data_IF_779760090874
#
_entry.id   IF_779760090874
#
_cell.length_a   1.000
_cell.length_b   1.000
_cell.length_c   1.000
_cell.angle_alpha   90.00
_cell.angle_beta   90.00
_cell.angle_gamma   90.00
#
_symmetry.space_group_name_H-M   'P 1'
#
loop_
_entity.id
_entity.type
_entity.pdbx_description
1 polymer ?
#
# COMPACT_ATOMS: atom_id res chain seq x y z
N UNK A 1 -13.88 -27.70 -37.87
CA UNK A 1 -14.23 -28.12 -36.03
C UNK A 1 -13.42 -26.89 -35.09
N UNK A 2 -14.12 -26.50 -34.56
CA UNK A 2 -13.87 -25.55 -33.13
C UNK A 2 -12.81 -26.38 -32.53
N UNK A 3 -12.15 -25.64 -31.98
CA UNK A 3 -11.15 -26.27 -30.45
C UNK A 3 -12.11 -26.54 -29.50
N UNK A 4 -13.24 -26.29 -29.20
CA UNK A 4 -13.86 -26.46 -28.05
C UNK A 4 -15.42 -27.25 -28.59
N UNK A 5 -15.56 -27.95 -29.87
CA UNK A 5 -16.81 -28.43 -30.17
C UNK A 5 -17.51 -29.79 -29.23
N UNK A 6 -16.79 -30.03 -28.40
CA UNK A 6 -16.91 -31.22 -27.16
C UNK A 6 -17.11 -30.73 -25.78
N UNK A 7 -17.02 -28.72 -25.92
CA UNK A 7 -17.01 -28.08 -24.52
C UNK A 7 -18.42 -27.09 -24.82
N UNK A 8 -19.06 -26.81 -23.35
CA UNK A 8 -20.10 -25.94 -23.31
C UNK A 8 -20.20 -24.85 -22.66
N UNK A 9 -18.73 -25.22 -21.50
CA UNK A 9 -18.94 -23.97 -20.69
C UNK A 9 -17.78 -22.92 -21.40
N UNK A 10 -18.67 -21.68 -20.90
CA UNK A 10 -18.32 -20.59 -21.14
C UNK A 10 -16.90 -20.02 -20.23
N UNK A 11 -16.89 -20.31 -19.08
CA UNK A 11 -15.43 -20.53 -17.99
C UNK A 11 -14.92 -21.38 -17.48
N UNK A 12 -13.74 -21.66 -17.39
CA UNK A 12 -12.63 -22.43 -17.20
C UNK A 12 -12.07 -21.83 -15.78
N UNK A 13 -11.75 -22.75 -14.64
CA UNK A 13 -10.94 -22.61 -13.66
C UNK A 13 -9.68 -23.53 -13.85
N UNK A 14 -8.35 -22.91 -13.26
CA UNK A 14 -6.82 -23.56 -13.43
C UNK A 14 -7.57 -24.93 -12.73
N UNK A 15 -7.49 -25.03 -12.02
CA UNK A 15 -7.27 -25.99 -11.13
C UNK A 15 -8.32 -27.33 -11.57
N UNK A 16 -9.09 -27.23 -12.18
CA UNK A 16 -10.27 -28.15 -13.19
C UNK A 16 -9.73 -28.50 -14.15
N UNK A 17 -8.58 -27.80 -14.77
CA UNK A 17 -7.32 -27.94 -16.16
C UNK A 17 -6.38 -29.07 -15.65
N UNK A 18 -6.14 -28.99 -14.49
CA UNK A 18 -4.36 -29.51 -14.01
C UNK A 18 -4.84 -31.37 -14.06
N UNK A 19 -3.86 -31.37 -14.91
CA UNK A 19 -3.93 -33.24 -14.71
C UNK A 19 -4.15 -33.84 -15.84
N UNK A 20 -5.12 -32.95 -16.79
CA UNK A 20 -6.14 -33.12 -18.11
C UNK A 20 -5.11 -34.27 -19.13
N UNK A 21 -5.44 -35.41 -19.43
CA UNK A 21 -4.21 -36.11 -20.37
C UNK A 21 -4.05 -35.51 -21.39
N UNK A 22 -3.32 -35.14 -21.87
CA UNK A 22 -2.75 -34.47 -24.16
C UNK A 22 -2.79 -35.85 -24.52
N UNK A 23 -3.46 -35.94 -25.80
CA UNK A 23 -3.11 -37.46 -26.07
C UNK A 23 -2.83 -36.65 -27.88
N UNK A 24 -2.50 -37.70 -28.66
CA UNK A 24 -2.41 -37.29 -30.11
C UNK A 24 -3.81 -37.81 -30.81
N UNK A 25 -3.68 -37.77 -32.01
CA UNK A 25 -5.22 -38.35 -33.04
C UNK A 25 -4.91 -39.57 -33.14
N UNK A 26 -3.86 -40.39 -32.60
CA UNK A 26 -3.99 -41.82 -32.41
C UNK A 26 -4.42 -41.86 -31.49
N UNK A 27 -4.54 -41.30 -30.24
CA UNK A 27 -5.24 -41.61 -28.72
C UNK A 27 -4.31 -42.16 -28.22
N UNK A 28 -3.07 -41.90 -28.65
CA UNK A 28 -2.30 -42.45 -27.86
C UNK A 28 -1.36 -40.81 -26.47
N UNK A 29 -1.47 -41.43 -25.32
CA UNK A 29 -0.69 -40.53 -24.24
C UNK A 29 0.29 -39.39 -24.32
N UNK A 30 0.26 -38.41 -24.60
CA UNK A 30 1.53 -38.17 -24.81
C UNK A 30 2.25 -37.30 -23.31
N UNK A 31 1.17 -36.68 -22.51
CA UNK A 31 1.39 -36.40 -20.82
C UNK A 31 0.26 -35.93 -19.90
N UNK A 32 0.20 -34.86 -19.19
CA UNK A 32 -0.92 -34.69 -18.31
C UNK A 32 -0.02 -33.33 -18.23
N UNK A 33 -1.07 -32.17 -18.45
CA UNK A 33 -1.33 -30.53 -18.36
C UNK A 33 -1.11 -30.16 -17.13
N UNK A 34 -0.20 -29.61 -16.54
CA UNK A 34 0.37 -28.75 -15.85
C UNK A 34 0.79 -27.23 -15.15
N UNK A 35 0.32 -26.36 -16.38
CA UNK A 35 0.25 -25.05 -16.75
C UNK A 35 0.01 -24.62 -17.55
N UNK A 36 -0.10 -23.28 -17.52
CA UNK A 36 -0.86 -22.48 -18.98
C UNK A 36 0.99 -21.46 -19.28
N UNK A 37 1.08 -21.07 -20.58
CA UNK A 37 1.87 -20.16 -20.75
C UNK A 37 0.99 -19.19 -21.29
N UNK A 38 0.76 -17.61 -20.94
CA UNK A 38 0.28 -16.96 -21.73
C UNK A 38 0.57 -15.38 -21.95
N UNK A 39 0.02 -14.91 -23.22
CA UNK A 39 1.11 -13.27 -23.16
C UNK A 39 0.23 -12.47 -21.88
N UNK A 40 1.39 -12.12 -21.42
CA UNK A 40 1.22 -11.39 -19.76
C UNK A 40 0.67 -10.04 -20.79
N UNK A 41 1.45 -9.69 -22.48
CA UNK A 41 1.79 -8.18 -22.82
C UNK A 41 -0.16 -7.92 -22.67
N UNK A 42 -1.18 -8.78 -22.73
CA UNK A 42 -2.39 -8.34 -23.08
C UNK A 42 -3.02 -8.18 -21.54
N UNK A 43 -4.13 -7.08 -21.61
CA UNK A 43 -4.76 -6.68 -20.62
C UNK A 43 -5.76 -8.13 -19.69
N UNK A 44 -6.32 -8.62 -20.35
CA UNK A 44 -6.54 -9.78 -20.34
C UNK A 44 -6.20 -11.09 -21.47
N UNK A 45 -4.70 -12.03 -20.89
CA UNK A 45 -3.53 -12.30 -21.16
C UNK A 45 -3.92 -13.89 -22.12
N UNK A 46 -3.98 -14.19 -23.37
CA UNK A 46 -4.30 -15.34 -24.13
C UNK A 46 -3.58 -16.01 -24.15
N UNK A 47 -3.63 -17.47 -23.18
CA UNK A 47 -2.84 -18.67 -23.98
C UNK A 47 -2.46 -19.36 -25.29
N UNK A 48 -0.89 -19.00 -24.70
CA UNK A 48 -0.05 -19.21 -25.95
C UNK A 48 0.19 -20.56 -26.64
N UNK A 49 0.40 -21.14 -24.95
CA UNK A 49 1.29 -22.47 -25.18
C UNK A 49 0.38 -22.99 -23.60
N UNK A 50 0.68 -24.46 -23.93
CA UNK A 50 0.35 -25.39 -22.37
C UNK A 50 1.32 -25.74 -22.22
N UNK A 51 1.78 -26.24 -20.60
CA UNK A 51 2.57 -26.66 -20.12
C UNK A 51 2.45 -28.28 -19.72
N UNK A 52 2.68 -29.61 -19.84
CA UNK A 52 2.82 -30.58 -19.86
C UNK A 52 3.83 -31.49 -19.50
N UNK A 53 3.65 -32.53 -18.67
CA UNK A 53 4.68 -33.50 -18.04
C UNK A 53 4.79 -34.72 -18.83
N UNK A 54 5.71 -35.41 -19.13
CA UNK A 54 5.75 -36.45 -19.76
C UNK A 54 6.90 -37.01 -19.21
N UNK A 55 7.23 -38.52 -18.25
CA UNK A 55 8.15 -39.42 -17.94
C UNK A 55 8.83 -38.35 -16.66
N UNK A 56 8.20 -37.68 -15.65
CA UNK A 56 9.33 -36.90 -14.89
C UNK A 56 9.82 -35.43 -15.36
N UNK A 57 9.64 -35.57 -16.86
CA UNK A 57 10.16 -34.08 -17.47
C UNK A 57 8.95 -32.93 -18.17
N UNK A 58 9.50 -31.29 -18.11
CA UNK A 58 8.22 -30.85 -18.74
C UNK A 58 8.81 -30.55 -19.97
N UNK A 59 7.67 -30.34 -20.81
CA UNK A 59 7.24 -29.95 -22.42
C UNK A 59 6.47 -28.65 -22.01
N UNK A 60 6.35 -27.72 -23.64
CA UNK A 60 5.08 -27.52 -24.03
C UNK A 60 5.13 -27.11 -25.32
N UNK A 61 3.67 -27.07 -25.44
CA UNK A 61 3.08 -27.64 -27.37
C UNK A 61 2.43 -25.77 -27.07
N UNK A 62 2.20 -25.48 -28.54
CA UNK A 62 1.42 -23.98 -28.43
C UNK A 62 0.19 -24.33 -28.85
N UNK A 63 -0.58 -23.13 -28.61
CA UNK A 63 -2.13 -23.44 -28.28
C UNK A 63 -2.50 -23.46 -30.16
N UNK A 64 -1.84 -23.27 -31.11
CA UNK A 64 -2.13 -23.52 -32.91
C UNK A 64 -2.13 -24.62 -32.63
N UNK A 65 -1.14 -25.64 -31.95
CA UNK A 65 -1.49 -27.55 -32.26
C UNK A 65 -2.62 -28.44 -31.54
N UNK A 66 -3.64 -27.33 -30.95
CA UNK A 66 -4.61 -28.15 -30.54
C UNK A 66 -5.69 -28.06 -31.74
N UNK A 67 -5.93 -29.33 -31.21
CA UNK A 67 -7.48 -30.03 -32.08
C UNK A 67 -8.58 -29.75 -31.42
N UNK A 68 -8.93 -30.30 -30.17
CA UNK A 68 -10.00 -29.91 -29.65
C UNK A 68 -8.86 -30.38 -27.72
N UNK A 69 -10.29 -29.35 -27.13
CA UNK A 69 -9.97 -28.84 -25.37
C UNK A 69 -10.80 -29.15 -24.73
N UNK A 70 -10.41 -29.98 -23.56
CA UNK A 70 -12.00 -29.77 -22.64
C UNK A 70 -11.09 -30.04 -21.47
N UNK A 71 -11.80 -30.49 -20.41
CA UNK A 71 -11.64 -30.86 -18.84
C UNK A 71 -11.64 -32.66 -18.94
N UNK A 72 -11.84 -33.35 -20.09
CA UNK A 72 -11.61 -34.96 -19.89
C UNK A 72 -10.27 -35.13 -20.24
N UNK A 73 -9.96 -34.57 -21.72
CA UNK A 73 -8.96 -34.50 -22.57
C UNK A 73 -8.76 -33.30 -23.48
N UNK A 74 -7.25 -33.55 -23.87
CA UNK A 74 -7.10 -32.37 -25.11
C UNK A 74 -6.33 -33.42 -26.13
N UNK A 75 -6.55 -32.73 -26.84
CA UNK A 75 -6.19 -33.49 -28.26
C UNK A 75 -5.01 -32.39 -28.77
N UNK A 76 -4.17 -33.18 -29.44
CA UNK A 76 -3.20 -32.31 -29.87
C UNK A 76 -2.49 -33.48 -31.89
N UNK A 77 -2.42 -32.37 -32.43
CA UNK A 77 -1.93 -32.51 -33.86
C UNK A 77 -0.82 -33.85 -33.73
N UNK A 78 -0.51 -35.14 -34.87
CA UNK A 78 0.32 -35.79 -34.51
C UNK A 78 1.70 -35.16 -34.40
N UNK A 79 1.83 -34.41 -35.80
CA UNK A 79 3.41 -33.59 -35.80
C UNK A 79 2.81 -32.28 -35.11
N UNK A 80 3.01 -32.37 -33.94
CA UNK A 80 3.09 -30.65 -33.06
C UNK A 80 4.35 -31.07 -32.63
N UNK A 81 5.51 -29.77 -32.83
CA UNK A 81 6.62 -29.70 -32.19
C UNK A 81 6.39 -29.73 -30.57
N UNK A 82 7.46 -29.98 -29.85
CA UNK A 82 6.99 -30.39 -28.53
C UNK A 82 8.41 -29.18 -28.26
N UNK A 83 8.32 -28.08 -27.02
CA UNK A 83 9.30 -27.92 -26.71
C UNK A 83 10.18 -28.69 -25.15
N UNK A 84 11.08 -28.32 -25.14
CA UNK A 84 11.86 -28.91 -23.70
C UNK A 84 11.74 -27.86 -23.00
N UNK A 85 11.30 -27.39 -22.14
CA UNK A 85 11.64 -26.06 -21.52
C UNK A 85 10.56 -25.61 -20.18
N UNK A 86 11.43 -24.91 -19.21
CA UNK A 86 10.15 -24.52 -17.98
C UNK A 86 9.84 -23.57 -18.18
N UNK A 87 9.90 -22.48 -19.50
CA UNK A 87 9.72 -21.10 -19.78
C UNK A 87 9.23 -21.17 -21.30
N UNK A 88 8.92 -20.18 -22.05
CA UNK A 88 8.28 -20.74 -22.88
C UNK A 88 9.30 -19.32 -24.21
N UNK A 89 9.89 -19.25 -25.09
CA UNK A 89 10.25 -18.22 -25.89
C UNK A 89 9.00 -16.99 -26.21
N UNK A 90 9.61 -15.51 -25.71
CA UNK A 90 8.86 -14.97 -26.21
C UNK A 90 8.62 -14.44 -27.45
N UNK A 91 7.56 -13.98 -28.11
CA UNK A 91 7.29 -13.96 -29.67
C UNK A 91 7.34 -11.89 -29.38
N UNK A 92 8.35 -11.87 -30.09
CA UNK A 92 8.40 -10.47 -29.86
C UNK A 92 7.84 -9.73 -31.31
N UNK A 93 6.33 -9.36 -31.41
CA UNK A 93 5.82 -8.44 -32.13
C UNK A 93 5.79 -6.92 -31.10
N UNK A 94 6.01 -5.69 -32.22
CA UNK A 94 5.99 -4.55 -31.56
C UNK A 94 4.30 -4.33 -31.50
N UNK A 95 3.54 -4.37 -30.28
CA UNK A 95 2.44 -3.40 -30.10
C UNK A 95 2.15 -3.18 -29.06
N UNK A 96 1.84 -1.61 -29.15
CA UNK A 96 1.45 -0.43 -27.72
C UNK A 96 0.66 -0.74 -26.59
N UNK A 97 1.19 -1.23 -25.65
CA UNK A 97 0.88 -1.72 -24.42
C UNK A 97 0.01 -1.38 -23.76
N UNK A 98 -1.15 -1.60 -23.08
CA UNK A 98 -2.23 -0.72 -21.91
C UNK A 98 -2.21 -1.29 -20.78
N UNK A 99 -1.79 -2.00 -20.57
CA UNK A 99 -1.72 -2.42 -18.95
C UNK A 99 -0.32 -2.49 -17.97
N UNK A 100 -0.36 -2.49 -16.81
CA UNK A 100 0.43 -2.86 -15.62
C UNK A 100 1.11 -3.97 -15.63
N UNK A 101 0.48 -5.31 -15.35
CA UNK A 101 0.86 -6.62 -15.35
C UNK A 101 1.95 -6.62 -16.98
N UNK A 102 1.68 -5.91 -18.28
CA UNK A 102 1.92 -6.09 -19.33
C UNK A 102 3.54 -5.89 -19.29
N UNK A 103 3.62 -4.37 -18.28
CA UNK A 103 4.92 -3.87 -18.49
C UNK A 103 6.06 -4.20 -17.52
N UNK A 104 5.70 -5.20 -16.56
CA UNK A 104 6.62 -5.84 -15.89
C UNK A 104 7.54 -7.28 -16.80
N UNK A 105 6.80 -7.27 -18.08
CA UNK A 105 7.83 -8.08 -19.16
C UNK A 105 7.97 -7.16 -19.69
N UNK A 106 8.69 -6.06 -19.88
CA UNK A 106 8.93 -4.95 -21.12
C UNK A 106 10.50 -5.12 -21.16
N UNK A 107 10.98 -5.98 -20.32
CA UNK A 107 12.81 -6.22 -20.14
C UNK A 107 13.17 -6.66 -21.51
N UNK A 108 14.66 -7.24 -21.25
CA UNK A 108 15.23 -8.06 -22.07
C UNK A 108 14.70 -9.51 -21.67
N UNK A 109 13.58 -9.95 -20.98
CA UNK A 109 13.25 -11.39 -20.82
C UNK A 109 12.77 -11.88 -22.21
N UNK A 110 13.58 -12.85 -22.45
CA UNK A 110 13.56 -13.69 -23.71
C UNK A 110 12.66 -14.75 -23.60
N UNK A 111 12.38 -15.05 -22.56
CA UNK A 111 11.22 -16.42 -22.24
C UNK A 111 10.11 -16.17 -21.14
N UNK A 112 8.78 -16.51 -21.31
CA UNK A 112 7.51 -16.28 -20.15
C UNK A 112 7.35 -17.35 -19.84
N UNK A 113 7.09 -16.84 -17.95
CA UNK A 113 7.35 -18.28 -16.83
C UNK A 113 6.07 -18.46 -16.97
N UNK A 114 5.68 -19.74 -16.58
CA UNK A 114 4.43 -20.56 -16.32
C UNK A 114 3.16 -19.78 -15.56
N UNK A 115 1.99 -19.58 -15.78
CA UNK A 115 1.19 -18.67 -15.28
C UNK A 115 0.60 -19.24 -14.06
N UNK A 116 0.48 -20.32 -13.48
CA UNK A 116 0.41 -21.06 -12.08
C UNK A 116 1.71 -20.31 -11.28
N UNK A 117 2.76 -20.33 -11.63
CA UNK A 117 4.06 -19.67 -10.82
C UNK A 117 4.14 -18.74 -10.92
N UNK A 118 3.12 -17.62 -11.67
CA UNK A 118 3.65 -16.34 -11.43
C UNK A 118 2.60 -16.07 -10.15
N UNK A 119 1.39 -16.68 -10.25
CA UNK A 119 0.15 -16.16 -8.98
C UNK A 119 -0.12 -16.87 -8.53
N UNK A 120 -0.42 -18.17 -8.79
CA UNK A 120 -0.86 -18.77 -7.47
C UNK A 120 -0.48 -18.87 -6.43
N UNK A 121 -0.74 -18.80 -5.05
CA UNK A 121 -0.20 -18.76 -4.02
C UNK A 121 0.30 -17.60 -3.73
N UNK A 122 0.05 -16.48 -4.35
CA UNK A 122 0.62 -14.85 -4.37
C UNK A 122 -0.12 -14.05 -3.85
N UNK A 123 -0.10 -13.21 -3.07
CA UNK A 123 -0.56 -12.26 -2.33
C UNK A 123 -0.44 -10.71 -3.63
N UNK A 124 -1.91 -10.22 -3.53
CA UNK A 124 -2.41 -9.26 -4.45
C UNK A 124 -2.88 -8.20 -4.11
N UNK A 125 -2.60 -6.94 -3.81
CA UNK A 125 -3.20 -5.89 -3.65
C UNK A 125 -4.71 -5.61 -4.57
N UNK A 126 -5.90 -5.74 -3.86
CA UNK A 126 -7.56 -5.43 -4.23
C UNK A 126 -7.36 -4.04 -3.95
N UNK A 127 -7.55 -3.18 -5.08
CA UNK A 127 -7.59 -2.15 -5.05
C UNK A 127 -8.71 -1.02 -4.94
N UNK A 128 -10.02 -2.09 -4.90
CA UNK A 128 -11.19 -1.85 -4.39
C UNK A 128 -11.82 -2.06 -3.10
N UNK A 129 -10.76 -3.43 -2.59
CA UNK A 129 -11.30 -4.00 -1.40
C UNK A 129 -10.29 -3.40 -0.09
N UNK A 130 -9.15 -2.44 -0.66
CA UNK A 130 -8.45 -1.80 0.32
C UNK A 130 -7.40 -3.44 0.99
N UNK A 131 -7.28 -4.19 0.70
CA UNK A 131 -6.77 -5.09 1.20
C UNK A 131 -5.74 -6.38 0.65
N UNK A 132 -5.12 -6.83 1.14
CA UNK A 132 -4.11 -7.92 0.69
C UNK A 132 -4.72 -8.82 0.50
N UNK A 133 -4.63 -10.19 -0.58
CA UNK A 133 -5.96 -11.52 -0.19
C UNK A 133 -4.45 -12.23 -1.81
N UNK A 134 -4.88 -13.40 -1.19
CA UNK A 134 -4.38 -14.91 -1.36
C UNK A 134 -4.84 -15.45 -3.04
N UNK A 135 -4.07 -15.25 -3.97
CA UNK A 135 -5.18 -15.88 -5.29
C UNK A 135 -4.99 -17.27 -4.83
N UNK A 136 -5.81 -18.40 -4.62
CA UNK A 136 -6.07 -19.76 -4.79
C UNK A 136 -6.14 -20.28 -5.85
N UNK A 137 -6.93 -19.84 -6.75
CA UNK A 137 -7.27 -20.03 -8.29
C UNK A 137 -7.14 -19.12 -9.12
N UNK A 138 -7.19 -19.53 -10.63
CA UNK A 138 -7.38 -18.50 -11.20
C UNK A 138 -8.60 -19.05 -12.91
N UNK A 139 -9.07 -17.43 -12.76
CA UNK A 139 -10.43 -17.93 -13.93
C UNK A 139 -10.11 -17.67 -15.36
N UNK A 140 -10.30 -18.50 -16.22
CA UNK A 140 -10.15 -18.26 -17.56
C UNK A 140 -11.72 -18.00 -18.20
N UNK A 141 -11.86 -17.71 -19.62
CA UNK A 141 -13.17 -17.55 -20.23
C UNK A 141 -12.46 -17.70 -21.71
N UNK A 142 -13.32 -18.92 -22.33
CA UNK A 142 -13.61 -18.47 -23.88
C UNK A 142 -14.00 -17.76 -24.78
N UNK A 143 -13.11 -17.19 -25.49
CA UNK A 143 -13.11 -16.54 -26.63
C UNK A 143 -12.83 -16.66 -27.98
N UNK A 144 -14.04 -17.31 -28.63
CA UNK A 144 -13.94 -17.87 -30.14
C UNK A 144 -13.21 -19.55 -30.15
N UNK A 145 -11.89 -19.37 -30.46
CA UNK A 145 -10.77 -20.45 -30.54
C UNK A 145 -9.88 -20.77 -29.58
N UNK A 146 -9.84 -19.33 -28.53
CA UNK A 146 -8.55 -19.04 -27.67
C UNK A 146 -8.98 -19.32 -26.19
N UNK A 147 -8.44 -18.74 -25.58
CA UNK A 147 -8.74 -19.08 -23.74
C UNK A 147 -8.04 -17.80 -23.41
N UNK A 148 -8.42 -16.94 -22.87
CA UNK A 148 -8.11 -15.73 -22.12
C UNK A 148 -7.99 -15.81 -20.59
N UNK A 149 -7.11 -15.35 -19.44
CA UNK A 149 -7.39 -15.11 -18.17
C UNK A 149 -8.44 -13.89 -18.00
N UNK A 150 -9.56 -14.04 -16.97
CA UNK A 150 -10.22 -13.28 -16.63
C UNK A 150 -9.97 -12.74 -15.54
N UNK A 151 -9.94 -13.66 -14.49
CA UNK A 151 -10.12 -13.47 -12.77
C UNK A 151 -9.12 -13.88 -12.09
N UNK A 152 -8.70 -13.35 -11.14
CA UNK A 152 -7.93 -14.24 -9.80
C UNK A 152 -9.01 -14.44 -8.69
N UNK A 153 -9.43 -15.75 -8.80
CA UNK A 153 -9.93 -16.30 -7.73
C UNK A 153 -9.83 -15.91 -6.29
N UNK A 154 -9.96 -15.79 -4.99
CA UNK A 154 -9.56 -15.80 -3.92
C UNK A 154 -10.70 -16.43 -2.95
N UNK A 155 -10.15 -16.45 -1.85
CA UNK A 155 -10.73 -17.45 -0.62
C UNK A 155 -11.16 -18.81 -0.66
N UNK A 156 -11.81 -19.12 1.02
CA UNK A 156 -11.40 -20.91 1.06
C UNK A 156 -11.81 -21.87 0.14
N UNK A 157 -13.08 -21.58 -1.13
CA UNK A 157 -13.89 -22.82 -1.54
C UNK A 157 -12.78 -22.20 -2.59
N UNK A 158 -12.18 -21.61 -3.32
CA UNK A 158 -11.24 -21.92 -4.26
C UNK A 158 -9.68 -22.17 -3.98
N UNK A 159 -9.97 -22.51 -2.69
CA UNK A 159 -8.55 -23.39 -2.11
C UNK A 159 -8.63 -24.47 -2.17
N UNK A 160 -10.21 -25.05 -1.45
CA UNK A 160 -10.71 -26.34 -1.41
C UNK A 160 -10.94 -26.98 -2.80
N UNK A 161 -11.41 -25.96 -3.65
CA UNK A 161 -11.39 -26.93 -5.06
C UNK A 161 -10.12 -27.41 -6.09
N UNK A 162 -8.99 -26.43 -5.49
CA UNK A 162 -7.45 -26.27 -5.76
C UNK A 162 -7.21 -27.55 -5.16
N UNK A 163 -7.29 -28.15 -3.69
CA UNK A 163 -7.15 -28.88 -3.22
C UNK A 163 -7.61 -30.58 -3.84
N UNK A 164 -8.77 -30.59 -4.54
CA UNK A 164 -9.59 -31.29 -4.71
C UNK A 164 -10.88 -31.90 -3.34
N UNK A 165 -11.56 -30.98 -2.57
CA UNK A 165 -12.18 -31.49 -1.33
C UNK A 165 -13.69 -30.76 -1.70
N UNK A 166 -13.74 -29.50 -2.18
CA UNK A 166 -14.60 -28.68 -2.78
C UNK A 166 -16.25 -29.71 -2.82
N UNK A 167 -15.85 -30.25 -3.73
CA UNK A 167 -17.52 -31.25 -3.54
C UNK A 167 -18.00 -32.14 -2.11
N UNK A 168 -16.71 -32.50 -1.56
CA UNK A 168 -16.88 -33.09 -0.40
C UNK A 168 -17.83 -31.74 0.81
N UNK A 169 -16.88 -30.88 0.74
CA UNK A 169 -16.93 -29.46 1.83
C UNK A 169 -18.30 -28.84 1.54
N UNK A 170 -18.26 -28.88 0.10
CA UNK A 170 -19.78 -28.01 -0.18
C UNK A 170 -21.00 -28.83 0.35
N UNK A 171 -20.80 -30.20 0.01
CA UNK A 171 -21.79 -31.00 0.50
C UNK A 171 -22.09 -31.13 1.76
N UNK A 172 -21.39 -31.27 3.26
CA UNK A 172 -21.68 -30.91 4.37
C UNK A 172 -21.91 -29.80 4.56
N UNK A 173 -21.50 -28.82 4.19
CA UNK A 173 -22.01 -27.04 4.49
C UNK A 173 -23.15 -26.89 4.24
N UNK A 174 -23.53 -27.56 2.82
CA UNK A 174 -25.12 -27.50 2.56
C UNK A 174 -26.17 -28.29 3.54
N UNK A 175 -25.87 -28.75 3.69
CA UNK A 175 -26.56 -29.73 4.84
C UNK A 175 -26.99 -28.66 6.22
N UNK A 176 -26.03 -28.38 6.32
CA UNK A 176 -25.40 -27.64 8.08
C UNK A 176 -26.19 -26.10 8.35
N UNK A 177 -25.53 -25.70 6.68
CA UNK A 177 -25.75 -24.05 6.35
C UNK A 177 -26.04 -24.08 4.64
N UNK A 178 -27.08 -23.61 3.90
CA UNK A 178 -27.35 -24.11 2.84
C UNK A 178 -27.20 -22.82 2.41
N UNK A 179 -27.46 -21.46 3.13
CA UNK A 179 -26.84 -20.12 2.64
C UNK A 179 -25.51 -19.70 3.05
N UNK A 180 -24.80 -20.50 3.56
CA UNK A 180 -23.09 -20.02 3.93
C UNK A 180 -22.67 -19.36 2.85
N UNK A 181 -22.22 -18.02 3.51
CA UNK A 181 -20.86 -16.81 2.39
C UNK A 181 -20.43 -17.63 1.41
N UNK A 182 -19.93 -19.22 2.54
CA UNK A 182 -18.79 -20.14 1.68
C UNK A 182 -19.69 -19.97 -0.10
N UNK A 183 -20.30 -20.71 0.68
CA UNK A 183 -21.23 -20.96 -1.13
C UNK A 183 -21.65 -20.31 -2.11
N UNK A 184 -21.69 -18.85 -1.66
CA UNK A 184 -22.32 -18.02 -2.38
C UNK A 184 -21.03 -17.03 -3.12
N UNK A 185 -19.98 -16.99 -2.09
CA UNK A 185 -18.75 -15.71 -2.30
C UNK A 185 -18.02 -16.36 -3.31
N UNK A 186 -18.39 -16.06 -4.82
CA UNK A 186 -17.36 -15.90 -5.85
C UNK A 186 -16.76 -14.95 -5.52
N UNK A 187 -15.54 -14.96 -4.53
CA UNK A 187 -14.51 -13.92 -4.23
C UNK A 187 -13.67 -13.33 -5.89
N UNK A 188 -14.00 -12.84 -6.80
CA UNK A 188 -13.38 -12.60 -7.96
C UNK A 188 -12.39 -11.38 -8.34
N UNK A 189 -11.33 -11.34 -8.05
CA UNK A 189 -10.70 -10.32 -8.74
C UNK A 189 -10.64 -10.08 -9.67
N UNK A 190 -10.89 -9.29 -10.96
CA UNK A 190 -10.91 -9.19 -11.98
C UNK A 190 -9.31 -9.11 -12.40
N UNK A 191 -8.80 -9.52 -13.52
CA UNK A 191 -7.20 -9.70 -13.95
C UNK A 191 -6.71 -8.64 -13.78
N UNK A 192 -7.65 -7.29 -14.55
CA UNK A 192 -7.28 -6.06 -14.34
C UNK A 192 -6.55 -5.09 -13.49
N UNK A 193 -7.38 -5.92 -11.78
CA UNK A 193 -6.40 -5.03 -10.98
C UNK A 193 -5.27 -6.57 -9.95
N UNK A 194 -4.78 -7.18 -10.39
CA UNK A 194 -4.21 -7.88 -9.92
C UNK A 194 -2.75 -7.81 -10.17
N UNK A 195 -2.34 -7.06 -8.86
CA UNK A 195 -0.76 -6.95 -8.85
C UNK A 195 0.04 -7.88 -8.53
N UNK A 196 0.53 -8.42 -8.75
CA UNK A 196 1.57 -9.39 -8.39
C UNK A 196 2.61 -9.15 -7.97
N UNK A 197 3.24 -9.03 -6.61
CA UNK A 197 4.08 -9.08 -6.11
C UNK A 197 5.40 -9.80 -6.31
N UNK A 198 6.42 -9.35 -6.68
CA UNK A 198 7.59 -10.20 -7.30
C UNK A 198 8.32 -10.95 -5.96
N UNK A 199 8.92 -12.15 -5.96
CA UNK A 199 9.71 -13.04 -5.38
C UNK A 199 11.06 -13.27 -5.66
N UNK A 200 12.00 -13.51 -4.79
CA UNK A 200 13.14 -13.88 -4.89
C UNK A 200 13.82 -14.80 -6.44
N UNK A 201 12.70 -16.02 -6.76
CA UNK A 201 12.39 -16.92 -7.34
C UNK A 201 12.33 -16.27 -9.04
N UNK A 202 11.34 -15.82 -9.11
CA UNK A 202 11.42 -14.75 -10.62
C UNK A 202 12.25 -13.51 -10.87
N UNK A 203 13.37 -13.79 -11.72
CA UNK A 203 13.95 -12.81 -12.45
C UNK A 203 14.14 -11.05 -11.49
N UNK A 204 15.11 -11.09 -11.28
CA UNK A 204 15.58 -9.44 -10.66
C UNK A 204 15.04 -8.01 -11.89
N UNK A 205 13.95 -8.12 -12.70
CA UNK A 205 13.38 -7.06 -13.57
C UNK A 205 12.22 -7.34 -13.74
N UNK A 206 11.26 -7.52 -12.95
CA UNK A 206 9.69 -7.18 -12.34
C UNK A 206 9.74 -5.93 -11.78
N UNK A 207 9.98 -4.57 -12.41
CA UNK A 207 9.49 -3.70 -11.25
C UNK A 207 8.22 -3.65 -11.27
N UNK A 208 7.72 -2.99 -9.67
CA UNK A 208 6.24 -3.20 -9.64
C UNK A 208 6.04 -1.55 -10.08
N UNK A 209 5.52 -2.25 -11.66
CA UNK A 209 4.59 -0.77 -12.29
C UNK A 209 3.32 -1.19 -11.53
N UNK A 210 3.06 -0.79 -10.10
CA UNK A 210 2.01 0.56 -9.86
C UNK A 210 2.71 1.50 -10.41
N UNK A 211 1.88 2.65 -11.53
CA UNK A 211 2.58 3.85 -11.55
C UNK A 211 2.37 4.47 -10.05
N UNK A 212 3.54 5.21 -9.71
CA UNK A 212 3.52 5.55 -8.53
C UNK A 212 2.27 6.90 -8.57
N UNK A 213 1.65 7.41 -9.26
CA UNK A 213 0.45 7.91 -9.12
C UNK A 213 -1.06 7.12 -8.81
N UNK A 214 -1.00 5.94 -8.74
CA UNK A 214 -2.02 5.19 -8.29
C UNK A 214 -1.68 5.10 -6.97
N UNK A 215 -0.09 4.27 -6.92
CA UNK A 215 0.09 4.77 -5.24
C UNK A 215 -0.06 5.75 -4.16
N UNK A 216 0.29 6.75 -4.43
CA UNK A 216 0.26 8.16 -4.19
C UNK A 216 -1.52 9.14 -4.30
N UNK A 217 -2.49 8.25 -5.22
CA UNK A 217 -3.65 8.43 -5.11
C UNK A 217 -4.23 7.81 -3.86
N UNK A 218 -3.95 6.45 -3.23
CA UNK A 218 -4.39 6.17 -2.02
C UNK A 218 -4.55 6.83 -0.45
N UNK A 219 -5.38 6.72 0.00
CA UNK A 219 -4.84 7.52 1.50
C UNK A 219 -3.63 7.20 2.16
N UNK A 220 -2.92 7.83 2.66
CA UNK A 220 -2.31 6.79 3.47
C UNK A 220 -2.49 6.03 4.63
N UNK A 221 -3.71 5.96 5.62
CA UNK A 221 -3.85 4.69 6.40
C UNK A 221 -4.52 3.13 5.59
N UNK A 222 -4.73 3.82 3.94
CA UNK A 222 -5.02 2.53 3.40
C UNK A 222 -4.15 1.61 2.87
N UNK A 223 -2.64 2.39 2.32
CA UNK A 223 -1.52 2.12 2.33
C UNK A 223 -0.94 1.45 3.18
N UNK A 224 -1.09 2.40 4.53
CA UNK A 224 -0.71 1.31 5.90
C UNK A 224 -1.15 0.17 6.14
N UNK A 225 -2.34 -0.06 5.89
CA UNK A 225 -3.45 -1.18 6.07
C UNK A 225 -2.82 -2.53 4.52
N UNK A 226 -2.23 -1.68 3.95
CA UNK A 226 -1.67 -2.78 2.77
C UNK A 226 -0.11 -3.15 3.02
N UNK A 227 0.44 -2.46 3.52
CA UNK A 227 1.81 -2.39 3.73
C UNK A 227 1.55 -3.79 4.71
N UNK A 228 1.39 -3.57 5.96
CA UNK A 228 0.96 -4.29 7.01
C UNK A 228 0.68 -5.83 6.79
N UNK A 229 -0.34 -5.54 5.80
CA UNK A 229 -1.00 -6.99 5.18
C UNK A 229 0.59 -7.67 4.35
N UNK A 230 1.01 -7.31 4.00
CA UNK A 230 1.90 -7.63 3.20
C UNK A 230 2.97 -8.60 3.48
N UNK A 231 3.86 -9.59 3.01
CA UNK A 231 4.97 -9.76 3.72
C UNK A 231 6.28 -8.79 3.60
N UNK A 232 6.97 -9.54 4.51
CA UNK A 232 7.95 -8.45 4.88
C UNK A 232 9.27 -7.47 3.04
N UNK A 233 9.03 -8.54 2.36
CA UNK A 233 9.79 -8.67 1.39
C UNK A 233 9.28 -7.51 0.06
N UNK A 234 7.76 -8.19 0.18
CA UNK A 234 6.80 -7.16 -0.35
C UNK A 234 6.78 -5.46 0.19
N UNK A 235 6.42 -5.41 1.34
CA UNK A 235 6.20 -4.30 2.05
C UNK A 235 7.00 -3.64 1.62
N UNK A 236 8.55 -3.87 1.80
CA UNK A 236 10.05 -3.06 1.21
C UNK A 236 9.97 -2.92 -0.19
N UNK A 237 9.27 -3.17 -0.60
CA UNK A 237 9.47 -3.14 -2.31
C UNK A 237 8.37 -2.24 -2.73
N UNK A 238 7.44 -2.10 -1.93
CA UNK A 238 6.69 -1.30 -2.64
C UNK A 238 6.72 0.26 -1.72
N UNK A 239 7.09 0.06 -0.04
CA UNK A 239 7.15 1.37 0.44
C UNK A 239 8.45 2.11 -0.21
N UNK A 240 9.05 1.74 -0.33
CA UNK A 240 10.48 2.32 -1.58
C UNK A 240 10.14 3.43 -2.77
N UNK A 241 9.31 2.24 -3.05
CA UNK A 241 8.47 3.21 -4.62
C UNK A 241 7.72 4.64 -4.46
N UNK A 242 7.37 4.90 -3.00
CA UNK A 242 6.77 6.09 -2.26
C UNK A 242 7.67 6.93 -2.53
N UNK A 243 7.23 8.29 -3.08
CA UNK A 243 7.92 9.98 -2.54
C UNK A 243 8.14 10.03 -1.23
N UNK A 244 8.94 10.88 -1.07
CA UNK A 244 9.11 11.44 0.67
C UNK A 244 7.77 11.54 1.31
N UNK A 245 6.90 12.55 0.61
CA UNK A 245 6.09 13.17 1.48
C UNK A 245 5.23 11.61 1.34
N UNK A 246 4.34 11.16 0.72
CA UNK A 246 3.47 9.67 0.60
C UNK A 246 4.29 9.08 1.94
N UNK A 247 5.47 8.78 1.76
CA UNK A 247 6.24 7.99 2.42
C UNK A 247 6.18 7.79 4.08
N UNK A 248 5.92 9.54 4.38
CA UNK A 248 5.45 9.85 5.92
C UNK A 248 4.80 9.88 5.89
N UNK A 249 3.71 10.50 5.50
CA UNK A 249 2.15 10.22 5.94
C UNK A 249 1.79 8.69 6.02
N UNK A 250 2.18 7.41 5.01
CA UNK A 250 1.99 6.76 5.20
C UNK A 250 2.21 6.36 6.60
N UNK A 251 3.59 6.12 7.02
CA UNK A 251 4.68 5.88 8.08
C UNK A 251 4.17 5.87 9.31
N UNK A 252 3.29 7.06 9.58
CA UNK A 252 2.65 7.78 10.39
C UNK A 252 1.39 6.85 10.93
N UNK A 253 0.73 6.45 9.95
CA UNK A 253 -0.43 5.78 10.19
C UNK A 253 -0.29 4.20 10.25
N UNK A 254 0.81 3.48 9.93
CA UNK A 254 1.17 2.12 10.39
C UNK A 254 1.92 1.78 11.59
N UNK A 255 0.84 0.72 12.09
CA UNK A 255 1.60 -0.12 13.32
C UNK A 255 2.61 0.11 13.51
N UNK A 256 3.23 0.86 15.08
CA UNK A 256 4.97 1.19 15.60
C UNK A 256 5.54 0.13 15.19
N UNK A 257 5.56 -1.32 15.39
CA UNK A 257 6.04 -2.17 15.63
C UNK A 257 6.54 -2.89 14.12
N UNK A 258 6.05 -2.01 12.94
CA UNK A 258 6.78 -2.29 12.14
C UNK A 258 6.98 -1.35 11.15
N UNK A 259 7.12 0.14 11.84
CA UNK A 259 7.85 1.22 11.14
C UNK A 259 9.41 1.16 10.79
N UNK A 260 9.76 0.48 12.57
CA UNK A 260 11.87 0.40 12.27
C UNK A 260 12.03 -0.27 11.11
N UNK A 261 10.77 -1.54 10.58
CA UNK A 261 11.04 -2.18 9.58
C UNK A 261 11.16 -1.93 8.26
N UNK A 262 10.25 -0.77 7.93
CA UNK A 262 10.32 -0.27 7.04
C UNK A 262 11.71 0.83 6.96
N UNK A 263 12.32 1.38 7.97
CA UNK A 263 13.15 2.42 7.89
C UNK A 263 14.42 1.51 7.55
N UNK A 264 14.49 0.47 8.62
CA UNK A 264 15.44 -0.59 7.93
C UNK A 264 16.61 -0.56 7.08
N UNK A 265 15.68 -0.84 5.81
CA UNK A 265 16.25 -0.95 4.75
C UNK A 265 16.68 -0.18 3.40
N UNK A 266 15.64 1.20 3.82
CA UNK A 266 16.38 2.49 3.52
C UNK A 266 17.98 3.06 3.68
N UNK A 267 18.41 4.05 2.99
CA UNK A 267 19.45 4.73 3.17
C UNK A 267 18.99 5.75 3.98
N UNK A 268 20.16 5.96 4.78
CA UNK A 268 20.35 7.38 5.98
C UNK A 268 19.69 8.51 5.51
N UNK A 269 19.89 9.26 3.69
CA UNK A 269 19.93 9.62 3.27
C UNK A 269 18.22 9.96 3.05
N UNK A 270 17.82 8.63 2.48
CA UNK A 270 16.40 8.36 2.16
C UNK A 270 15.48 9.01 2.73
N UNK A 271 16.00 8.47 4.46
CA UNK A 271 15.28 8.63 6.01
C UNK A 271 15.32 9.98 6.23
N UNK A 272 15.69 10.60 6.03
CA UNK A 272 16.40 11.88 6.33
C UNK A 272 15.09 12.82 5.33
N UNK A 273 14.86 12.30 4.18
CA UNK A 273 14.19 12.99 3.26
C UNK A 273 12.44 12.63 3.91
N UNK A 274 12.37 11.44 4.59
CA UNK A 274 11.18 11.16 4.81
C UNK A 274 10.79 11.67 5.95
N UNK A 275 11.73 11.98 7.26
CA UNK A 275 11.80 12.47 8.13
C UNK A 275 11.26 13.79 8.24
N UNK A 276 11.79 14.71 7.14
CA UNK A 276 11.87 16.45 6.85
C UNK A 276 10.53 16.52 6.64
N UNK A 277 9.60 15.76 6.12
CA UNK A 277 7.63 15.74 5.70
C UNK A 277 7.01 15.02 6.91
N UNK A 278 7.63 15.06 7.92
CA UNK A 278 6.73 14.27 8.89
C UNK A 278 6.64 15.62 9.80
N UNK A 279 5.88 15.97 10.57
CA UNK A 279 5.45 16.94 11.87
C UNK A 279 6.80 15.95 12.88
N UNK A 280 6.94 17.33 13.78
CA UNK A 280 8.15 17.44 14.59
C UNK A 280 8.01 16.46 15.52
N UNK A 281 6.76 16.13 16.14
CA UNK A 281 6.30 15.06 17.21
C UNK A 281 6.21 13.93 16.24
N UNK A 282 6.03 13.28 15.32
CA UNK A 282 5.67 12.27 14.90
C UNK A 282 7.53 11.40 14.52
N UNK A 283 8.38 13.01 13.73
CA UNK A 283 9.51 12.37 13.59
C UNK A 283 10.41 12.22 15.23
N UNK A 284 10.21 12.89 15.90
CA UNK A 284 10.46 12.53 17.49
C UNK A 284 10.15 11.20 17.68
N UNK A 285 9.12 10.50 17.63
CA UNK A 285 8.34 8.90 17.77
C UNK A 285 9.17 8.38 17.23
N UNK A 286 8.88 8.25 16.13
CA UNK A 286 9.58 7.31 15.30
C UNK A 286 11.47 7.16 15.77
N UNK A 287 11.96 8.31 15.58
CA UNK A 287 13.28 8.16 15.53
C UNK A 287 13.58 7.73 16.83
N UNK A 288 12.71 7.67 17.85
CA UNK A 288 12.91 7.68 19.39
C UNK A 288 13.46 6.03 19.46
N UNK A 289 12.17 5.20 18.53
CA UNK A 289 12.23 3.91 18.58
C UNK A 289 13.38 3.16 17.66
N UNK A 290 14.37 4.13 17.14
CA UNK A 290 15.57 3.35 16.14
C UNK A 290 16.77 3.64 17.39
N UNK A 291 17.38 2.59 17.15
CA UNK A 291 18.41 2.41 17.93
C UNK A 291 20.05 3.50 17.39
N UNK A 292 20.28 4.25 18.49
CA UNK A 292 21.33 5.60 18.84
C UNK A 292 22.04 5.46 17.54
N UNK A 293 22.87 4.83 17.32
CA UNK A 293 23.45 4.51 15.60
C UNK A 293 23.07 4.85 14.24
N UNK A 294 21.59 4.65 14.15
CA UNK A 294 21.08 4.94 13.01
C UNK A 294 20.33 6.05 13.21
N UNK A 295 20.09 6.63 14.37
CA UNK A 295 19.42 8.07 14.46
C UNK A 295 20.09 8.69 14.51
N UNK A 296 21.64 8.68 14.74
CA UNK A 296 22.51 9.98 14.44
C UNK A 296 22.88 10.03 13.37
N UNK A 297 23.17 8.60 12.28
CA UNK A 297 23.11 8.95 10.88
C UNK A 297 22.20 9.40 9.93
N UNK A 298 20.56 9.42 10.44
CA UNK A 298 19.52 9.96 9.54
C UNK A 298 19.62 11.77 10.48
N UNK A 299 20.10 12.14 11.26
CA UNK A 299 20.73 13.73 11.66
C UNK A 299 21.52 14.11 11.21
N UNK A 300 22.51 13.79 10.63
CA UNK A 300 23.97 14.14 9.91
C UNK A 300 23.30 14.00 8.57
N UNK A 301 22.22 13.77 7.79
CA UNK A 301 21.76 13.79 6.55
C UNK A 301 20.42 14.37 6.59
N UNK A 302 19.97 15.23 7.74
CA UNK A 302 18.87 16.04 7.58
C UNK A 302 19.65 17.11 7.17
N UNK A 303 18.51 18.00 5.57
CA UNK A 303 19.38 19.41 5.35
C UNK A 303 18.95 20.36 6.34
N UNK A 304 17.73 20.39 7.06
CA UNK A 304 16.94 21.61 7.80
C UNK A 304 17.57 21.88 9.08
N UNK A 305 18.60 22.37 9.22
CA UNK A 305 19.01 22.60 10.33
C UNK A 305 17.75 23.00 11.94
N UNK A 306 16.75 23.60 11.68
CA UNK A 306 15.86 24.10 12.06
C UNK A 306 14.85 22.96 12.74
N UNK A 307 14.14 22.62 11.57
CA UNK A 307 13.72 20.67 12.20
C UNK A 307 14.35 19.89 13.07
N UNK A 308 16.07 19.49 12.56
CA UNK A 308 16.92 19.42 13.58
C UNK A 308 16.88 19.43 14.64
N UNK A 309 16.89 20.94 15.05
CA UNK A 309 17.06 21.07 16.48
C UNK A 309 15.87 20.73 17.43
N UNK A 310 14.43 21.08 16.75
CA UNK A 310 13.12 21.05 16.76
C UNK A 310 13.05 19.50 17.67
N UNK A 311 13.22 18.91 16.62
CA UNK A 311 12.85 17.01 16.52
C UNK A 311 14.09 16.90 17.81
N UNK A 312 15.32 17.27 18.11
CA UNK A 312 16.06 16.98 19.06
C UNK A 312 15.57 17.59 20.78
N UNK A 313 15.17 18.85 20.54
CA UNK A 313 14.48 19.09 21.54
C UNK A 313 13.67 18.23 22.09
N UNK A 314 12.43 17.90 20.99
CA UNK A 314 11.34 17.40 21.62
C UNK A 314 12.04 15.51 21.92
N UNK A 315 12.65 15.22 21.85
CA UNK A 315 13.49 13.81 22.02
C UNK A 315 13.78 14.00 23.60
N UNK A 316 14.03 15.17 23.96
CA UNK A 316 14.41 15.59 25.40
C UNK A 316 13.10 14.86 26.35
N UNK A 317 11.88 15.27 26.16
CA UNK A 317 10.63 14.54 27.22
C UNK A 317 10.07 13.60 26.74
N UNK A 318 9.50 12.78 27.53
CA UNK A 318 8.71 11.55 27.87
C UNK A 318 7.31 11.70 26.55
N UNK A 319 7.64 10.12 25.70
CA UNK A 319 6.74 10.29 24.84
C UNK A 319 5.15 10.21 25.26
N UNK A 320 4.70 9.85 27.21
CA UNK A 320 3.53 10.45 27.22
C UNK A 320 3.21 11.55 28.08
N UNK A 321 3.69 12.58 27.92
CA UNK A 321 3.44 13.84 28.22
C UNK A 321 3.33 14.57 27.54
N UNK A 322 3.04 15.49 27.53
CA UNK A 322 2.39 17.17 26.36
C UNK A 322 3.67 17.27 25.77
N UNK A 323 5.24 17.26 26.54
CA UNK A 323 5.95 17.89 25.82
C UNK A 323 6.13 16.63 24.45
N UNK A 324 5.89 15.79 24.88
CA UNK A 324 6.05 14.32 23.67
C UNK A 324 4.99 14.30 22.64
N UNK A 325 3.68 14.85 23.03
CA UNK A 325 2.78 14.93 22.52
C UNK A 325 2.48 16.40 21.63
N UNK A 326 3.84 17.72 21.74
CA UNK A 326 3.78 18.93 21.01
C UNK A 326 4.21 18.72 19.65
N UNK A 327 3.79 19.32 18.89
CA UNK A 327 4.42 19.64 17.53
C UNK A 327 4.78 20.99 17.74
N UNK A 328 6.41 21.45 17.45
CA UNK A 328 6.16 23.06 17.10
C UNK A 328 6.33 23.56 15.78
N UNK A 329 5.16 22.88 14.89
CA UNK A 329 5.11 23.37 13.92
C UNK A 329 3.58 24.56 13.94
N UNK A 330 3.86 25.48 14.37
CA UNK A 330 2.49 26.51 14.78
C UNK A 330 3.06 27.63 14.56
N UNK A 331 2.20 28.83 13.82
CA UNK A 331 2.22 29.88 14.03
C UNK A 331 2.27 31.09 14.81
N UNK A 332 3.36 31.89 15.40
CA UNK A 332 3.30 32.64 16.05
C UNK A 332 3.29 34.45 15.48
N UNK A 333 3.02 35.18 16.27
CA UNK A 333 2.71 36.29 15.83
C UNK A 333 3.34 37.72 16.75
N UNK A 334 3.87 38.85 16.45
CA UNK A 334 3.79 39.84 17.37
C UNK A 334 2.35 40.27 17.63
N UNK A 335 1.98 40.90 18.69
CA UNK A 335 0.47 42.00 18.61
C UNK A 335 0.40 42.99 18.02
N UNK A 336 1.90 43.52 17.42
CA UNK A 336 1.50 44.89 16.50
C UNK A 336 1.45 44.36 15.18
N UNK A 337 1.11 43.28 14.85
CA UNK A 337 1.44 42.83 13.84
C UNK A 337 -0.93 43.18 12.84
N UNK A 338 -0.28 43.35 11.55
CA UNK A 338 -2.06 43.75 11.29
C UNK A 338 -2.18 42.29 10.73
N UNK A 339 -3.43 42.16 10.27
CA UNK A 339 -3.76 41.39 9.28
C UNK A 339 -3.49 40.98 8.33
N UNK A 340 -3.34 41.93 7.57
CA UNK A 340 -2.24 42.24 6.27
C UNK A 340 -0.86 41.38 6.56
N UNK A 341 -0.27 41.71 7.49
CA UNK A 341 1.30 41.45 7.84
C UNK A 341 0.93 39.72 8.14
N UNK A 342 -0.08 39.12 8.81
CA UNK A 342 -0.48 37.86 9.27
C UNK A 342 -0.49 37.28 8.12
N UNK A 343 -1.45 37.59 7.06
CA UNK A 343 -1.89 36.85 5.57
C UNK A 343 -0.86 36.75 5.08
N UNK A 344 0.52 37.51 5.22
CA UNK A 344 1.75 37.56 4.66
C UNK A 344 2.52 36.73 5.13
N UNK A 345 2.96 36.71 6.18
CA UNK A 345 3.80 35.45 6.90
C UNK A 345 3.20 33.81 6.74
N UNK A 346 1.35 33.87 6.83
CA UNK A 346 1.05 32.71 6.63
C UNK A 346 1.57 31.99 5.24
N UNK A 347 1.46 33.19 4.08
CA UNK A 347 2.25 32.77 2.66
C UNK A 347 3.54 32.32 2.35
N UNK A 348 3.97 33.10 3.39
CA UNK A 348 5.53 32.94 3.22
C UNK A 348 5.92 31.38 3.98
N UNK A 349 5.22 31.10 4.88
CA UNK A 349 5.65 30.17 5.89
C UNK A 349 4.26 28.82 6.01
N UNK A 350 3.67 28.58 4.84
CA UNK A 350 2.74 27.83 4.73
C UNK A 350 2.73 26.37 4.85
N UNK A 351 4.08 26.03 4.76
CA UNK A 351 4.68 24.73 4.22
C UNK A 351 4.93 24.19 5.89
N UNK A 352 5.79 25.32 6.75
CA UNK A 352 6.21 25.20 8.38
C UNK A 352 5.33 24.97 9.01
N UNK A 353 3.85 25.10 8.85
CA UNK A 353 2.81 24.88 10.00
C UNK A 353 1.91 23.81 9.34
N UNK A 354 1.77 22.58 10.49
CA UNK A 354 0.72 21.72 10.47
C UNK A 354 -0.61 21.83 10.32
N UNK A 355 -0.96 22.79 11.28
CA UNK A 355 -2.27 23.25 11.34
C UNK A 355 -2.58 24.81 11.62
N UNK A 356 -3.92 25.21 10.80
CA UNK A 356 -3.72 26.84 11.00
C UNK A 356 -5.28 27.48 11.78
N UNK A 357 -5.81 27.32 12.63
CA UNK A 357 -6.64 27.39 13.05
C UNK A 357 -6.68 28.09 14.40
N UNK A 358 -5.46 28.37 15.00
CA UNK A 358 -5.45 29.49 16.49
C UNK A 358 -4.03 30.22 15.98
N UNK A 359 -3.68 31.53 15.92
CA UNK A 359 -2.24 32.66 16.45
C UNK A 359 -2.44 32.57 17.64
N UNK A 360 -0.40 31.90 17.95
CA UNK A 360 -0.30 32.49 19.51
C UNK A 360 0.30 34.11 18.86
N UNK A 361 0.06 34.66 20.23
CA UNK A 361 0.71 36.13 20.36
C UNK A 361 1.93 36.13 21.00
N UNK A 362 3.10 36.20 21.00
CA UNK A 362 3.73 36.12 21.98
C UNK A 362 5.06 37.33 21.32
N UNK A 363 5.41 38.27 23.21
CA UNK A 363 6.47 39.11 23.27
C UNK A 363 7.92 38.90 22.82
N UNK A 364 8.48 40.09 23.12
CA UNK A 364 10.43 40.03 22.19
C UNK A 364 10.73 38.78 22.99
N UNK A 365 10.44 38.50 24.13
CA UNK A 365 11.05 37.31 25.27
C UNK A 365 10.11 35.80 24.57
N UNK A 366 9.67 35.88 23.86
CA UNK A 366 8.59 34.60 22.77
C UNK A 366 7.88 34.03 24.48
N UNK A 367 7.27 35.04 25.18
CA UNK A 367 6.26 34.59 25.99
C UNK A 367 5.10 34.82 25.15
N UNK A 368 4.10 33.48 25.49
CA UNK A 368 2.55 33.68 25.15
C UNK A 368 1.96 34.87 25.78
N UNK A 369 1.26 35.98 25.19
CA UNK A 369 0.45 36.80 25.67
C UNK A 369 -0.78 37.21 25.59
N UNK A 370 -1.38 36.24 24.47
CA UNK A 370 -2.50 36.28 23.68
C UNK A 370 -2.51 34.98 22.69
N UNK A 371 -4.29 34.70 22.90
CA UNK A 371 -4.44 33.70 21.41
C UNK A 371 -5.21 34.63 20.70
N UNK A 372 -5.50 34.37 19.34
CA UNK A 372 -6.71 34.62 18.65
C UNK A 372 -6.78 33.47 17.33
N UNK A 373 -8.49 33.20 16.84
CA UNK A 373 -8.48 32.42 16.43
C UNK A 373 -8.68 32.77 14.61
N UNK A 374 -7.90 31.96 14.18
CA UNK A 374 -7.65 32.68 12.60
C UNK A 374 -8.97 33.18 12.22
N UNK A 375 -10.19 32.27 12.05
CA UNK A 375 -11.59 33.05 11.44
C UNK A 375 -11.98 34.58 11.89
N UNK A 376 -11.66 34.64 13.21
CA UNK A 376 -11.94 35.75 13.25
C UNK A 376 -11.16 36.77 13.15
N UNK A 377 -9.89 36.87 12.28
CA UNK A 377 -8.71 37.29 11.91
C UNK A 377 -9.59 37.93 10.97
N UNK A 378 -9.96 36.96 10.09
CA UNK A 378 -10.34 36.93 8.51
C UNK A 378 -11.51 37.99 8.55
N UNK A 379 -12.12 37.81 9.75
CA UNK A 379 -13.96 38.63 9.42
C UNK A 379 -13.16 40.31 9.08
N UNK A 380 -11.91 40.92 9.70
CA UNK A 380 -11.78 41.75 10.10
C UNK A 380 -11.03 42.52 8.71
N UNK A 381 -10.82 43.88 9.09
CA UNK A 381 -9.62 44.60 8.10
C UNK A 381 -8.18 44.46 7.87
N UNK A 382 -7.78 44.96 7.14
CA UNK A 382 -6.10 44.53 6.64
C UNK A 382 -5.57 45.38 7.91
N UNK A 383 -5.93 46.57 8.37
CA UNK A 383 -5.31 47.43 9.30
C UNK A 383 -5.53 46.59 10.40
N UNK A 384 -6.35 46.42 10.51
CA UNK A 384 -5.97 45.81 11.80
C UNK A 384 -5.44 45.12 12.71
N UNK A 385 -4.74 45.97 14.05
CA UNK A 385 -3.77 44.54 14.41
C UNK A 385 -4.51 43.46 15.76
N UNK A 386 -3.86 42.54 15.35
CA UNK A 386 -3.94 41.04 16.11
C UNK A 386 -4.05 41.48 18.00
N UNK A 387 -3.39 42.19 18.05
CA UNK A 387 -2.99 42.27 19.77
C UNK A 387 -4.41 43.43 20.28
N UNK A 388 -5.18 43.41 18.95
CA UNK A 388 -6.65 45.04 19.63
C UNK A 388 -7.55 43.55 19.59
N UNK A 389 -7.41 42.50 18.68
CA UNK A 389 -8.11 41.29 18.81
C UNK A 389 -8.06 39.75 19.92
N UNK A 390 -6.85 39.99 19.98
CA UNK A 390 -6.22 38.76 21.09
C UNK A 390 -7.13 38.62 22.67
N UNK A 391 -7.15 37.23 22.84
CA UNK A 391 -7.69 36.76 24.31
C UNK A 391 -6.37 37.16 24.77
N UNK A 392 -6.54 37.64 25.81
CA UNK A 392 -5.26 37.80 26.93
C UNK A 392 -5.41 37.30 28.46
N UNK A 393 -7.00 37.17 28.72
CA UNK A 393 -7.35 36.67 29.62
C UNK A 393 -7.57 35.10 29.67
N UNK A 394 -7.19 33.98 30.54
CA UNK A 394 -7.83 32.77 30.63
C UNK A 394 -7.29 31.90 28.94
N UNK A 395 -6.21 32.33 29.09
CA UNK A 395 -5.22 31.12 28.17
C UNK A 395 -5.50 29.96 28.36
N UNK A 396 -5.80 29.09 28.16
CA UNK A 396 -5.93 27.83 28.56
C UNK A 396 -4.74 27.02 28.12
N UNK A 397 -3.59 26.91 28.20
CA UNK A 397 -2.47 25.90 28.37
C UNK A 397 -1.99 24.85 29.68
N UNK A 398 -0.57 24.44 29.23
CA UNK A 398 -0.24 23.26 29.58
C UNK A 398 1.10 23.41 29.93
N UNK A 399 1.82 22.50 30.65
CA UNK A 399 3.22 22.63 31.30
C UNK A 399 3.71 21.08 30.19
N UNK A 400 4.91 21.67 29.64
CA UNK A 400 5.68 19.91 28.95
C UNK A 400 5.17 18.71 29.53
N UNK A 401 5.45 18.39 30.99
CA UNK A 401 5.81 17.85 32.40
C UNK A 401 4.09 16.96 32.44
N UNK A 402 3.24 17.50 31.60
CA UNK A 402 1.50 17.46 32.08
C UNK A 402 1.11 15.92 31.52
N UNK A 403 1.42 14.42 31.86
CA UNK A 403 0.61 13.69 31.49
C UNK A 403 -0.73 13.57 30.47
N UNK A 404 -0.51 12.69 29.57
CA UNK A 404 -1.65 12.73 28.26
C UNK A 404 -2.94 12.36 28.73
N UNK A 405 -2.60 11.37 29.71
CA UNK A 405 -4.18 11.83 30.88
C UNK A 405 -4.97 12.58 31.25
N UNK A 406 -3.95 13.60 31.95
CA UNK A 406 -4.71 14.98 32.06
C UNK A 406 -4.60 15.93 30.88
N UNK A 407 -3.67 16.01 30.17
CA UNK A 407 -3.84 16.66 28.61
C UNK A 407 -5.83 16.11 28.27
N UNK A 408 -5.90 14.86 27.89
CA UNK A 408 -7.17 15.07 27.48
C UNK A 408 -8.10 14.95 28.21
N UNK A 409 -8.13 15.22 29.18
CA UNK A 409 -9.18 15.67 30.64
C UNK A 409 -9.51 17.03 30.26
N UNK A 410 -8.11 17.95 30.57
CA UNK A 410 -8.07 18.96 30.34
C UNK A 410 -8.52 19.67 28.59
N UNK A 411 -8.83 19.13 27.99
CA UNK A 411 -8.72 19.44 26.32
C UNK A 411 -10.47 19.13 26.01
N UNK A 412 -10.72 17.59 26.88
CA UNK A 412 -11.87 17.16 26.73
C UNK A 412 -13.03 18.40 27.46
N UNK A 413 -12.65 19.20 28.61
CA UNK A 413 -13.44 19.62 29.81
C UNK A 413 -13.46 21.00 29.20
N UNK A 414 -12.71 21.70 28.55
CA UNK A 414 -12.97 23.38 27.61
C UNK A 414 -13.40 22.59 25.96
N UNK A 415 -13.40 21.66 26.24
CA UNK A 415 -13.55 21.04 24.45
C UNK A 415 -12.62 22.05 23.16
N UNK A 416 -11.44 22.08 23.67
CA UNK A 416 -10.36 22.29 23.11
C UNK A 416 -9.42 21.05 21.38
N UNK A 417 -9.37 21.82 20.46
CA UNK A 417 -8.80 21.07 19.56
C UNK A 417 -7.69 20.57 19.41
N UNK A 418 -6.65 21.94 20.44
CA UNK A 418 -5.39 22.45 20.44
C UNK A 418 -4.94 23.02 21.52
N UNK A 419 -3.96 22.74 22.34
CA UNK A 419 -3.50 23.87 23.69
C UNK A 419 -2.08 23.62 23.50
N UNK A 420 -1.56 24.97 23.56
CA UNK A 420 -0.22 25.42 23.85
C UNK A 420 0.24 24.45 24.86
N UNK A 421 1.90 24.05 24.87
CA UNK A 421 2.77 24.29 25.80
C UNK A 421 3.42 24.66 26.06
N UNK A 422 3.51 25.47 27.32
CA UNK A 422 4.35 26.58 27.91
C UNK A 422 5.19 26.32 29.55
N UNK A 423 6.44 26.95 29.19
CA UNK A 423 7.37 26.79 30.40
C UNK A 423 6.79 27.71 30.94
N UNK A 424 7.48 27.21 32.37
CA UNK A 424 6.76 28.21 33.90
C UNK A 424 7.15 29.67 33.97
N UNK A 425 7.30 29.73 33.25
CA UNK A 425 7.73 31.57 32.72
C UNK A 425 6.47 31.96 31.33
N UNK A 426 5.85 31.57 31.16
CA UNK A 426 5.15 31.28 29.70
C UNK A 426 6.09 31.42 28.62
N UNK A 427 7.20 31.04 28.64
CA UNK A 427 7.15 30.74 27.12
C UNK A 427 6.60 29.49 26.22
N UNK A 428 6.61 29.92 24.90
CA UNK A 428 5.73 28.93 24.12
C UNK A 428 6.27 27.85 23.39
N UNK A 429 6.35 26.66 23.90
CA UNK A 429 7.16 25.58 23.54
C UNK A 429 6.83 25.01 22.06
N UNK A 430 5.06 24.79 22.36
CA UNK A 430 4.82 24.24 21.52
C UNK A 430 3.18 23.65 21.53
N UNK A 431 2.65 23.29 20.48
CA UNK A 431 1.25 22.98 20.86
C UNK A 431 0.67 21.45 20.89
N UNK A 432 -0.35 21.12 21.32
CA UNK A 432 -0.87 19.46 21.40
C UNK A 432 -2.00 19.82 20.73
N UNK A 433 -2.37 18.71 19.87
CA UNK A 433 -3.53 18.55 18.69
C UNK A 433 -4.32 17.49 19.38
N UNK A 434 -5.30 17.22 19.15
CA UNK A 434 -6.40 16.20 19.32
C UNK A 434 -6.57 14.91 18.89
N UNK A 435 -5.88 14.97 17.85
CA UNK A 435 -5.52 14.05 16.53
C UNK A 435 -4.24 13.33 17.75
N UNK A 436 -3.30 13.89 18.33
CA UNK A 436 -2.23 12.85 18.56
C UNK A 436 -2.85 12.35 20.11
N UNK A 437 -3.91 12.74 20.93
CA UNK A 437 -4.12 12.04 21.63
C UNK A 437 -5.18 10.92 21.69
N UNK A 438 -5.99 11.11 20.47
CA UNK A 438 -6.92 9.89 20.06
C UNK A 438 -6.24 9.08 19.97
N UNK A 439 -5.06 8.41 19.25
CA UNK A 439 -4.47 6.92 19.70
C UNK A 439 -5.01 6.28 20.97
N UNK A 440 -3.84 7.61 21.56
CA UNK A 440 -3.94 6.92 23.40
C UNK A 440 -5.08 7.10 23.70
N UNK A 441 -6.22 6.90 23.18
CA UNK A 441 -7.69 7.32 24.15
C UNK A 441 -8.68 5.99 23.39
N UNK A 442 -8.25 5.04 22.45
CA UNK A 442 -8.55 3.91 21.88
C UNK A 442 -7.90 2.77 21.85
N UNK A 443 -6.60 2.54 22.79
CA UNK A 443 -5.97 1.41 23.52
C UNK A 443 -6.40 1.41 24.51
#
# INVERSE_FOLDING_TARGET
>A
MSVFDAFTDITLNFSDLIGTPIINEDKNKIGSLTDFFVNYEDIFPEVLALQFKKNNQVFYIRWEHILSFSRKKIIIRNESPVGRSRTFPKICQKKTVTNLMASQFLGQAVEYPPLGKVILDRQIVDTHGKKVVRVNDIQFIRVGQNIRVTHAEIGMRSLLRRLGFEKLVDFFVKIINPNAKYLTGNLLISWKYVHAIPDKTVHSNVRLNLKNDELNNLHPADLADILEDLDPHSRDLIFKELDPEMAAETLIEVEPEIQPMLLKFESPERVADIIENMGTDEAADILDDLSHDIRERIFENIEDDEIQEDIQELLEYDEDTAGGLMSTEFLTVKPEHTKYNVMQIIQDEHDDIETLYELYIIDDAEKLIGTCPLNKLLLQKEDLQVGDLMTTNDIKCLTPDTHWKEVANYMSKYNLFYVPVVEKDNTLLGVVFIDDVLPWLLD
#
